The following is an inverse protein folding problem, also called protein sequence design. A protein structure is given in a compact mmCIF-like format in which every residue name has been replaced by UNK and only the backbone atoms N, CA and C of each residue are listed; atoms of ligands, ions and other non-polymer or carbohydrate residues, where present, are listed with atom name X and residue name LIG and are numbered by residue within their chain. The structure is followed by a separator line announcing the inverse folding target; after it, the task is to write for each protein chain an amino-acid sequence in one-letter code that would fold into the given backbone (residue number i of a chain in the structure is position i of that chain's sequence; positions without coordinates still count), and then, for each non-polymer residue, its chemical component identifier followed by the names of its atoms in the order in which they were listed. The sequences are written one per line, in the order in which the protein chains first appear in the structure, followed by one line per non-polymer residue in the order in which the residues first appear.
data_IF_761906070749
#
_entry.id   IF_761906070749
#
_cell.length_a   1.000
_cell.length_b   1.000
_cell.length_c   1.000
_cell.angle_alpha   90.00
_cell.angle_beta   90.00
_cell.angle_gamma   90.00
#
_symmetry.space_group_name_H-M   'P 1'
#
loop_
_entity.id
_entity.type
_entity.pdbx_description
1 polymer ?
#
# COMPACT_ATOMS: atom_id res chain seq x y z
N UNK A 1 16.63 22.01 4.92
CA UNK A 1 15.17 22.38 5.77
C UNK A 1 14.59 21.74 4.72
N UNK A 2 13.19 20.45 5.46
CA UNK A 2 11.99 20.32 4.35
C UNK A 2 11.46 21.40 3.94
N UNK A 3 10.87 21.39 3.14
CA UNK A 3 10.17 22.65 2.63
C UNK A 3 8.33 22.59 3.27
N UNK A 4 7.80 23.86 3.76
CA UNK A 4 6.66 23.62 3.97
C UNK A 4 5.34 22.64 3.76
N UNK A 5 5.46 22.12 2.41
CA UNK A 5 4.58 21.32 1.47
C UNK A 5 5.04 19.84 2.10
N UNK A 6 7.01 19.80 2.31
CA UNK A 6 7.35 18.29 3.28
C UNK A 6 6.62 17.87 4.73
N UNK A 7 6.51 19.39 5.43
CA UNK A 7 5.99 19.45 6.71
C UNK A 7 4.50 18.92 6.76
N UNK A 8 3.88 19.28 6.26
CA UNK A 8 2.09 18.73 5.98
C UNK A 8 2.26 17.41 6.11
N UNK A 9 2.65 16.39 4.95
CA UNK A 9 2.38 15.06 4.92
C UNK A 9 3.25 14.73 5.93
N UNK A 10 4.58 14.85 6.63
CA UNK A 10 5.14 14.51 7.57
C UNK A 10 4.13 14.26 8.89
N UNK A 11 3.64 15.68 9.22
CA UNK A 11 2.85 15.71 10.69
C UNK A 11 1.65 14.89 10.04
N UNK A 12 1.00 14.75 8.85
CA UNK A 12 -0.05 14.21 9.02
C UNK A 12 -0.24 12.43 9.14
N UNK A 13 0.86 11.87 8.25
CA UNK A 13 1.55 10.53 9.09
C UNK A 13 2.13 9.86 10.09
N UNK A 14 2.59 11.15 10.80
CA UNK A 14 2.89 10.99 12.35
C UNK A 14 1.34 10.73 12.85
N UNK A 15 0.61 11.53 12.66
CA UNK A 15 -0.71 11.90 13.54
C UNK A 15 -1.71 10.36 13.10
N UNK A 16 -1.13 9.94 12.18
CA UNK A 16 -1.81 8.65 11.60
C UNK A 16 -1.41 7.78 12.63
N UNK A 17 0.01 7.22 12.92
CA UNK A 17 0.34 6.59 13.16
C UNK A 17 0.23 6.57 15.06
N UNK A 18 0.19 7.70 15.46
CA UNK A 18 -0.12 7.83 16.54
C UNK A 18 -1.35 7.41 16.72
N UNK A 19 -2.62 7.71 15.95
CA UNK A 19 -4.25 7.31 16.01
C UNK A 19 -3.86 5.49 16.02
N UNK A 20 -2.96 4.81 15.13
CA UNK A 20 -3.22 3.55 14.86
C UNK A 20 -2.76 2.79 16.14
N UNK A 21 -1.37 3.38 16.97
CA UNK A 21 -1.05 2.83 18.19
C UNK A 21 -1.31 3.26 18.97
N UNK A 22 -2.51 4.99 19.35
CA UNK A 22 -2.98 4.93 20.53
C UNK A 22 -3.90 3.98 21.20
N UNK A 23 -4.18 3.90 22.84
CA UNK A 23 -4.92 2.70 23.38
C UNK A 23 -6.16 3.07 23.78
N UNK A 24 -7.36 3.03 23.64
CA UNK A 24 -7.19 2.30 22.20
C UNK A 24 -7.24 3.22 21.07
N UNK A 25 -7.08 2.11 20.22
CA UNK A 25 -6.71 2.74 18.63
C UNK A 25 -7.72 3.49 18.17
N UNK A 26 -7.65 4.85 17.31
CA UNK A 26 -8.40 5.26 16.72
C UNK A 26 -8.31 5.10 15.27
N UNK A 27 -8.69 3.92 14.70
CA UNK A 27 -8.70 4.07 13.31
C UNK A 27 -9.19 4.60 12.45
N UNK A 28 -10.60 5.51 12.57
CA UNK A 28 -11.48 6.01 12.11
C UNK A 28 -10.46 7.73 11.89
N UNK A 29 -9.91 7.92 12.63
CA UNK A 29 -8.86 9.45 12.69
C UNK A 29 -7.09 9.01 12.16
N UNK A 30 -6.79 7.82 12.28
CA UNK A 30 -6.05 7.36 11.41
C UNK A 30 -6.29 7.35 9.91
N UNK A 31 -7.25 6.60 9.48
CA UNK A 31 -7.78 6.77 7.91
C UNK A 31 -7.89 8.18 7.38
N UNK A 32 -8.54 8.96 8.26
CA UNK A 32 -8.40 10.51 7.81
C UNK A 32 -7.66 11.10 7.85
N UNK A 33 -6.66 11.34 8.34
CA UNK A 33 -5.45 12.05 8.42
C UNK A 33 -4.19 11.08 7.35
N UNK A 34 -4.15 9.81 6.75
CA UNK A 34 -4.04 9.32 5.75
C UNK A 34 -4.21 9.96 4.36
N UNK A 35 -5.95 10.10 4.28
CA UNK A 35 -7.07 10.50 3.33
C UNK A 35 -6.18 12.06 3.21
N UNK A 36 -6.45 13.07 4.41
CA UNK A 36 -5.59 13.90 4.23
C UNK A 36 -4.61 14.55 3.35
N UNK A 37 -3.43 13.46 3.12
CA UNK A 37 -2.28 13.66 2.73
C UNK A 37 -2.26 14.09 1.51
N UNK A 38 -3.45 13.43 0.82
CA UNK A 38 -3.60 13.32 -0.53
C UNK A 38 -4.29 14.98 -1.28
N UNK A 39 -4.88 15.29 -0.16
CA UNK A 39 -4.80 17.31 -0.48
C UNK A 39 -3.76 18.47 -0.69
N UNK A 40 -2.78 17.11 -0.42
CA UNK A 40 -1.28 18.06 -0.57
C UNK A 40 -0.45 18.04 -1.60
N UNK A 41 -0.89 17.30 -2.35
CA UNK A 41 -0.41 16.26 -3.55
C UNK A 41 1.38 16.12 -3.38
N UNK A 42 1.01 14.76 -2.16
CA UNK A 42 2.27 14.14 -1.97
C UNK A 42 2.97 14.18 -3.17
N UNK A 43 4.60 13.49 -2.96
CA UNK A 43 5.62 13.69 -3.77
C UNK A 43 4.97 11.91 -3.95
N UNK A 44 5.58 11.06 -5.42
CA UNK A 44 4.90 9.70 -5.69
C UNK A 44 5.35 9.12 -4.79
N UNK A 45 6.09 9.12 -4.22
CA UNK A 45 7.11 8.32 -2.90
C UNK A 45 6.03 8.19 -1.71
N UNK A 46 5.63 8.84 -1.67
CA UNK A 46 4.61 8.93 -0.23
C UNK A 46 3.28 8.68 -0.77
N UNK A 47 2.85 9.20 -1.55
CA UNK A 47 1.62 8.91 -2.42
C UNK A 47 1.15 7.19 -2.38
N UNK A 48 2.34 6.54 -3.28
CA UNK A 48 2.23 4.90 -3.29
C UNK A 48 2.22 4.46 -2.02
N UNK A 49 2.95 4.71 -0.92
CA UNK A 49 3.36 4.03 0.70
C UNK A 49 2.28 4.64 1.40
N UNK A 50 1.24 5.33 1.02
CA UNK A 50 0.19 5.99 1.90
C UNK A 50 -1.32 5.35 1.34
N UNK A 51 -1.16 5.12 0.09
CA UNK A 51 -2.17 4.54 -0.67
C UNK A 51 -1.57 2.48 -0.30
N UNK A 52 -0.58 2.16 0.43
CA UNK A 52 -0.90 0.90 0.55
C UNK A 52 -1.06 1.18 1.89
N UNK A 53 -0.33 1.79 2.56
CA UNK A 53 -1.01 1.79 4.27
C UNK A 53 -2.83 1.77 4.76
N UNK A 54 -3.21 2.95 3.83
CA UNK A 54 -4.62 2.77 3.17
C UNK A 54 -5.27 1.59 3.24
N UNK A 55 -4.79 0.81 2.28
CA UNK A 55 -5.44 -0.55 2.05
C UNK A 55 -5.11 -1.79 2.92
N UNK A 56 -4.00 -1.39 3.56
CA UNK A 56 -3.90 -2.54 4.60
C UNK A 56 -4.48 -2.22 6.21
N UNK A 57 -5.22 -1.09 6.58
CA UNK A 57 -5.57 -0.55 7.41
C UNK A 57 -7.32 -0.69 6.73
N UNK A 58 -7.89 -0.54 5.85
CA UNK A 58 -9.08 -0.52 5.48
C UNK A 58 -9.48 -2.34 5.16
N UNK A 59 -8.25 -3.07 4.89
CA UNK A 59 -8.70 -4.60 4.84
C UNK A 59 -8.50 -5.28 6.15
N UNK A 60 -7.61 -4.58 7.16
CA UNK A 60 -7.40 -5.40 8.95
C UNK A 60 -8.74 -4.76 9.73
N UNK A 61 -9.11 -3.52 9.67
CA UNK A 61 -10.26 -3.02 10.40
C UNK A 61 -11.67 -2.74 9.94
N UNK A 62 -12.03 -2.40 8.31
CA UNK A 62 -12.93 -2.41 8.30
C UNK A 62 -13.53 -3.61 6.84
N UNK A 63 -14.96 -3.12 6.77
CA UNK A 63 -15.36 -4.15 5.44
C UNK A 63 -15.47 -3.52 4.17
N UNK A 64 -14.77 -2.42 3.93
CA UNK A 64 -14.98 -1.32 2.55
C UNK A 64 -13.53 -2.07 1.88
N UNK A 65 -13.95 -3.61 1.15
CA UNK A 65 -12.68 -3.83 0.51
C UNK A 65 -12.75 -3.64 -1.09
N UNK A 66 -13.44 -2.98 -1.45
CA UNK A 66 -13.74 -2.45 -2.74
C UNK A 66 -12.72 -1.22 -2.66
N UNK A 67 -13.22 -0.11 -1.52
CA UNK A 67 -12.06 0.98 -1.19
C UNK A 67 -10.45 0.25 -1.06
N UNK A 68 -10.16 -0.72 -0.39
CA UNK A 68 -9.21 -0.83 0.21
C UNK A 68 -8.37 -1.26 -1.20
N UNK A 69 -9.11 -2.32 -2.11
CA UNK A 69 -8.40 -3.23 -3.70
C UNK A 69 -8.30 -1.75 -4.17
N UNK A 70 -8.59 -0.68 -4.62
CA UNK A 70 -8.72 0.55 -5.01
C UNK A 70 -7.44 1.60 -5.10
N UNK A 71 -7.14 1.53 -3.40
CA UNK A 71 -6.06 2.05 -2.93
C UNK A 71 -4.96 0.92 -3.21
N UNK A 72 -5.29 0.10 -2.99
CA UNK A 72 -3.88 -1.43 -3.31
C UNK A 72 -3.76 -1.08 -4.97
N UNK A 73 -4.47 -0.90 -5.71
CA UNK A 73 -4.05 -1.14 -7.43
C UNK A 73 -3.15 0.45 -7.33
N UNK A 74 -3.68 1.76 -6.81
CA UNK A 74 -2.96 2.91 -7.39
C UNK A 74 -1.43 2.78 -6.67
N UNK A 75 -1.25 1.86 -5.18
CA UNK A 75 0.21 1.40 -4.89
C UNK A 75 0.76 0.92 -5.45
N UNK A 76 0.36 -0.41 -6.17
CA UNK A 76 1.11 -0.79 -7.25
C UNK A 76 1.24 -0.49 -8.45
N UNK A 77 0.44 0.56 -8.97
CA UNK A 77 0.75 1.34 -10.55
C UNK A 77 1.55 2.28 -9.87
N UNK A 78 1.51 3.12 -9.15
CA UNK A 78 2.68 4.31 -8.50
C UNK A 78 3.98 3.49 -8.06
N UNK A 79 4.07 3.03 -7.55
CA UNK A 79 5.33 2.12 -7.26
C UNK A 79 5.98 1.84 -8.08
N UNK A 80 5.46 0.89 -9.37
CA UNK A 80 6.28 0.23 -9.94
C UNK A 80 7.76 1.40 -11.00
N UNK A 81 6.69 2.70 -11.02
CA UNK A 81 8.09 3.85 -11.83
C UNK A 81 8.70 4.04 -11.38
N UNK A 82 8.65 3.58 -9.25
CA UNK A 82 10.07 4.35 -8.83
C UNK A 82 11.22 3.16 -8.31
N UNK A 83 12.30 3.73 -8.41
CA UNK A 83 13.57 2.70 -8.12
C UNK A 83 13.79 3.07 -6.94
N UNK A 84 14.01 1.65 -6.27
CA UNK A 84 14.64 0.92 -4.61
C UNK A 84 13.31 1.10 -4.31
N UNK A 85 12.03 0.61 -4.63
CA UNK A 85 10.74 1.24 -3.63
C UNK A 85 10.39 -0.24 -3.62
N UNK A 86 10.94 -1.53 -3.63
CA UNK A 86 10.76 -2.79 -3.37
C UNK A 86 9.84 -3.29 -2.50
N UNK A 87 9.94 -2.55 -1.30
CA UNK A 87 8.97 -3.27 -0.11
C UNK A 87 7.39 -2.45 -0.09
N UNK A 88 7.52 -1.61 -0.95
CA UNK A 88 5.90 -1.14 -1.26
C UNK A 88 5.47 -2.20 -2.30
N UNK A 89 6.14 -1.62 -3.57
CA UNK A 89 5.86 -2.28 -5.03
C UNK A 89 5.60 -3.85 -4.61
N UNK A 90 6.78 -4.62 -4.19
CA UNK A 90 5.87 -6.06 -3.92
C UNK A 90 4.69 -6.86 -2.95
N UNK A 91 5.07 -5.52 -1.88
CA UNK A 91 3.70 -5.76 -0.77
C UNK A 91 2.52 -5.66 -1.57
N UNK A 92 2.36 -4.33 -1.75
CA UNK A 92 1.04 -4.16 -2.80
C UNK A 92 0.53 -4.89 -3.82
N UNK A 93 1.69 -5.52 -4.61
CA UNK A 93 1.56 -6.57 -5.60
C UNK A 93 0.92 -8.07 -4.64
N UNK A 94 1.48 -8.31 -3.29
CA UNK A 94 1.64 -9.92 -2.99
C UNK A 94 -0.04 -9.16 -2.39
N UNK A 95 -0.07 -8.26 -1.45
CA UNK A 95 -1.63 -7.95 -0.63
C UNK A 95 -2.94 -7.84 -1.82
N UNK A 96 -2.70 -7.38 -3.10
CA UNK A 96 -3.85 -7.10 -4.00
C UNK A 96 -3.83 -8.18 -4.88
N UNK A 97 -2.99 -9.09 -4.94
CA UNK A 97 -2.77 -10.39 -5.88
C UNK A 97 -4.13 -11.38 -4.48
N UNK A 98 -3.45 -11.75 -3.46
CA UNK A 98 -4.59 -12.20 -2.32
C UNK A 98 -5.86 -11.92 -2.25
N UNK A 99 -6.48 -10.46 -2.06
CA UNK A 99 -7.45 -9.98 -2.06
C UNK A 99 -8.37 -10.55 -3.89
N UNK A 100 -7.84 -10.40 -4.55
CA UNK A 100 -8.50 -10.74 -5.72
C UNK A 100 -8.43 -12.50 -5.97
N UNK A 101 -7.71 -13.48 -5.49
CA UNK A 101 -7.99 -14.43 -5.04
C UNK A 101 -9.02 -15.01 -4.07
N UNK A 102 -9.03 -14.14 -2.89
CA UNK A 102 -10.34 -14.27 -1.94
C UNK A 102 -11.28 -14.01 -2.25
N UNK A 103 -11.60 -13.56 -3.38
CA UNK A 103 -13.08 -12.94 -4.23
C UNK A 103 -13.42 -13.60 -5.42
N UNK A 104 -12.30 -14.97 -5.76
CA UNK A 104 -12.73 -15.72 -6.62
C UNK A 104 -12.16 -14.70 -8.38
N UNK A 105 -11.62 -14.23 -7.76
CA UNK A 105 -11.07 -13.93 -9.08
C UNK A 105 -9.24 -14.49 -9.29
N UNK A 106 -9.18 -15.00 -9.90
CA UNK A 106 -7.54 -16.11 -9.86
C UNK A 106 -7.32 -15.18 -11.28
N UNK A 107 -7.83 -14.84 -12.31
CA UNK A 107 -7.78 -13.85 -13.43
C UNK A 107 -6.73 -12.96 -13.18
N UNK A 108 -7.33 -12.39 -12.49
CA UNK A 108 -6.60 -10.51 -11.96
C UNK A 108 -5.42 -10.90 -11.17
N UNK A 109 -5.36 -11.97 -9.94
CA UNK A 109 -4.65 -12.26 -9.32
C UNK A 109 -2.84 -12.51 -10.21
N UNK A 110 -2.79 -13.83 -10.76
CA UNK A 110 -2.08 -14.68 -11.69
C UNK A 110 -1.01 -13.47 -12.39
N UNK A 111 -1.98 -12.90 -13.38
CA UNK A 111 -1.20 -11.88 -13.84
C UNK A 111 0.05 -10.80 -12.87
N UNK A 112 -0.94 -10.43 -11.80
CA UNK A 112 0.13 -9.30 -10.94
C UNK A 112 1.16 -9.98 -10.60
N UNK A 113 1.08 -11.00 -9.55
CA UNK A 113 1.96 -11.98 -9.43
C UNK A 113 3.24 -12.12 -10.25
N UNK A 114 2.85 -12.76 -11.40
CA UNK A 114 3.43 -13.23 -12.57
C UNK A 114 4.77 -11.62 -12.97
N UNK A 115 3.71 -10.81 -12.83
CA UNK A 115 4.40 -9.43 -12.92
C UNK A 115 5.23 -8.92 -12.18
N UNK A 116 5.41 -9.35 -10.53
CA UNK A 116 5.89 -8.97 -9.96
C UNK A 116 7.21 -9.96 -9.40
N UNK A 117 6.85 -10.97 -10.16
CA UNK A 117 7.85 -11.92 -9.76
C UNK A 117 9.21 -11.92 -10.79
N UNK A 118 8.82 -11.31 -12.26
CA UNK A 118 9.72 -10.54 -13.25
C UNK A 118 10.65 -9.60 -12.08
N UNK A 119 9.96 -9.00 -11.82
CA UNK A 119 9.91 -7.59 -11.39
C UNK A 119 11.23 -7.80 -10.11
N UNK A 120 11.00 -8.38 -9.17
CA UNK A 120 11.64 -8.89 -7.75
C UNK A 120 13.18 -9.47 -8.00
N UNK A 121 13.32 -10.31 -9.08
CA UNK A 121 14.76 -10.87 -9.30
C UNK A 121 15.83 -10.60 -8.52
N UNK A 122 15.78 -8.98 -8.35
CA UNK A 122 17.21 -8.76 -7.31
C UNK A 122 17.06 -8.37 -6.06
N UNK A 123 15.25 -8.69 -5.36
CA UNK A 123 15.07 -9.06 -4.21
C UNK A 123 14.66 -10.26 -3.41
N UNK A 124 15.80 -10.97 -3.35
CA UNK A 124 15.99 -12.28 -2.85
C UNK A 124 14.58 -12.88 -1.93
N UNK A 125 14.05 -12.10 -1.29
CA UNK A 125 12.99 -12.50 -0.25
C UNK A 125 11.69 -11.75 -0.73
N UNK A 126 11.68 -10.71 -1.96
CA UNK A 126 10.24 -10.67 -2.61
C UNK A 126 10.12 -11.56 -3.53
N UNK A 127 11.19 -12.41 -3.98
CA UNK A 127 11.34 -12.99 -5.78
C UNK A 127 10.89 -14.39 -4.99
N UNK A 128 11.05 -14.86 -3.77
CA UNK A 128 10.93 -16.04 -2.90
C UNK A 128 9.24 -16.23 -2.42
N UNK A 129 8.94 -14.87 -1.97
CA UNK A 129 7.61 -15.10 -1.62
C UNK A 129 6.48 -15.14 -2.45
N UNK A 130 6.40 -14.07 -3.24
CA UNK A 130 6.05 -13.80 -4.60
C UNK A 130 5.57 -15.33 -5.48
N UNK A 131 6.78 -16.30 -5.70
CA UNK A 131 6.84 -17.63 -6.02
C UNK A 131 5.82 -18.29 -5.17
N UNK A 132 6.33 -18.24 -4.10
CA UNK A 132 5.40 -19.00 -3.34
C UNK A 132 4.44 -19.17 -3.20
N UNK A 133 3.64 -17.58 -3.13
CA UNK A 133 2.12 -16.86 -3.31
C UNK A 133 1.49 -17.38 -4.52
N UNK A 134 2.27 -17.87 -5.82
CA UNK A 134 1.80 -17.94 -6.94
C UNK A 134 1.41 -19.50 -6.77
N UNK A 135 1.92 -20.50 -6.42
CA UNK A 135 2.19 -22.06 -6.79
C UNK A 135 0.72 -22.75 -5.73
#
# INVERSE_FOLDING_TARGET
MASTQDAWYISLLGLAEHFRTSNPPDIKSCIQCLQAVFNFKPPQRVEARTHLQLGNILLTHTKNIDLARNHLEQSWCLSQSINGFDDVKFEAASVLADLFEQQGQPTHSKPILRKAIELSQHSVYWHCRLIFQLA
#
